data_IF_555806147255
#
_entry.id   IF_555806147255
#
_cell.length_a   1.000
_cell.length_b   1.000
_cell.length_c   1.000
_cell.angle_alpha   90.00
_cell.angle_beta   90.00
_cell.angle_gamma   90.00
#
_symmetry.space_group_name_H-M   'P 1'
#
loop_
_entity.id
_entity.type
_entity.pdbx_description
1 polymer ?
#
# COMPACT_ATOMS: atom_id res chain seq x y z
N UNK A 1 15.18 0.75 1.10
CA UNK A 1 13.37 1.50 0.51
C UNK A 1 14.07 3.34 0.71
N UNK A 2 15.02 3.44 -0.31
CA UNK A 2 15.38 4.63 -0.36
C UNK A 2 15.38 5.49 -1.61
N UNK A 3 15.43 4.90 -2.89
CA UNK A 3 14.74 5.11 -4.09
C UNK A 3 13.44 5.22 -4.21
N UNK A 4 12.83 5.19 -3.52
CA UNK A 4 11.45 4.81 -3.78
C UNK A 4 10.67 6.21 -3.03
N UNK A 5 11.01 6.55 -2.07
CA UNK A 5 10.72 7.97 -1.56
C UNK A 5 11.38 9.09 -2.42
N UNK A 6 11.91 8.80 -2.73
CA UNK A 6 12.94 9.92 -3.78
C UNK A 6 12.27 10.13 -5.15
N UNK A 7 12.11 8.71 -6.05
CA UNK A 7 11.18 8.92 -7.27
C UNK A 7 9.61 9.04 -6.67
N UNK A 8 9.43 9.50 -5.77
CA UNK A 8 7.69 10.02 -5.47
C UNK A 8 7.89 11.51 -5.07
N UNK A 9 9.32 11.30 -4.67
CA UNK A 9 8.86 13.62 -4.93
C UNK A 9 9.59 13.85 -5.74
N UNK A 10 10.31 13.37 -6.79
CA UNK A 10 10.34 13.38 -8.14
C UNK A 10 8.95 13.79 -8.93
N UNK A 11 8.93 12.82 -8.93
CA UNK A 11 7.44 12.53 -9.22
C UNK A 11 6.33 14.20 -9.16
N UNK A 12 6.44 14.06 -8.00
CA UNK A 12 5.31 15.59 -7.56
C UNK A 12 5.94 17.01 -8.07
N UNK A 13 7.68 16.94 -7.75
CA UNK A 13 7.71 18.35 -8.08
C UNK A 13 7.77 18.19 -10.16
N UNK A 14 7.96 17.05 -10.75
CA UNK A 14 7.83 17.42 -11.90
C UNK A 14 6.42 17.70 -12.67
N UNK A 15 5.84 17.11 -11.97
CA UNK A 15 4.01 17.50 -12.47
C UNK A 15 3.39 18.14 -11.85
N UNK A 16 2.58 19.16 -12.62
CA UNK A 16 1.57 20.39 -11.90
C UNK A 16 0.56 19.99 -11.81
N UNK A 17 -0.35 20.17 -10.55
CA UNK A 17 -1.18 19.61 -10.10
C UNK A 17 -2.48 20.04 -11.43
N UNK A 18 -3.81 19.65 -11.49
CA UNK A 18 -4.22 18.28 -10.57
C UNK A 18 -3.92 16.93 -11.03
N UNK A 19 -3.56 15.96 -9.98
CA UNK A 19 -3.05 14.91 -9.93
C UNK A 19 -3.33 14.00 -8.90
N UNK A 20 -3.14 12.94 -8.82
CA UNK A 20 -3.78 11.50 -7.70
C UNK A 20 -2.25 10.97 -7.44
N UNK A 21 -1.75 11.08 -6.08
CA UNK A 21 -0.97 9.92 -5.72
C UNK A 21 -1.71 8.64 -5.16
N UNK A 22 -1.32 7.35 -6.00
CA UNK A 22 -1.81 6.73 -5.75
C UNK A 22 -1.10 5.52 -4.76
N UNK A 23 -0.74 5.17 -3.59
CA UNK A 23 0.10 4.05 -3.09
C UNK A 23 -0.97 2.88 -2.59
N UNK A 24 -0.55 2.03 -2.98
CA UNK A 24 -0.44 0.55 -2.90
C UNK A 24 0.44 -0.33 -1.97
N UNK A 25 0.33 -0.21 -0.65
CA UNK A 25 1.30 -1.05 0.43
C UNK A 25 1.24 -1.76 0.99
N UNK A 26 1.39 -2.56 1.34
CA UNK A 26 1.40 -4.32 1.76
C UNK A 26 1.81 -4.10 3.62
N UNK A 27 3.28 -2.89 3.92
CA UNK A 27 3.55 -3.33 5.19
C UNK A 27 3.83 -1.89 5.45
N UNK A 28 2.72 -1.72 6.63
CA UNK A 28 2.70 -0.44 6.84
C UNK A 28 3.68 0.02 8.26
N UNK A 29 4.69 -0.70 7.70
CA UNK A 29 6.32 -0.05 8.21
C UNK A 29 6.62 0.90 8.14
N UNK A 30 7.13 1.51 9.52
CA UNK A 30 7.96 3.09 9.04
C UNK A 30 9.07 2.97 8.23
N UNK A 31 9.75 3.75 7.69
CA UNK A 31 11.08 3.69 7.19
C UNK A 31 12.06 3.67 8.36
N UNK A 32 13.21 3.13 7.90
CA UNK A 32 14.06 3.51 9.19
C UNK A 32 14.77 4.96 9.17
N UNK A 33 14.64 5.30 7.90
CA UNK A 33 15.22 6.68 7.41
C UNK A 33 14.48 7.77 7.29
N UNK A 34 14.09 8.50 8.28
CA UNK A 34 13.54 10.45 8.63
C UNK A 34 12.67 10.76 7.36
N UNK A 35 12.15 9.86 6.51
CA UNK A 35 10.96 10.38 5.43
C UNK A 35 9.83 9.05 5.40
N UNK A 36 8.79 9.19 5.96
CA UNK A 36 7.38 8.35 5.94
C UNK A 36 6.38 8.70 4.76
N UNK A 37 5.80 7.69 4.33
CA UNK A 37 4.55 7.53 3.44
C UNK A 37 3.43 8.52 3.68
N UNK A 38 3.50 8.94 5.15
CA UNK A 38 2.31 9.65 5.74
C UNK A 38 3.08 11.38 5.01
N UNK A 39 4.20 11.51 5.63
CA UNK A 39 4.79 12.98 4.69
C UNK A 39 4.66 12.95 3.24
N UNK A 40 5.27 12.03 2.41
CA UNK A 40 5.20 12.16 1.00
C UNK A 40 3.53 12.70 0.47
N UNK A 41 2.42 11.71 1.27
CA UNK A 41 1.19 12.30 1.07
C UNK A 41 0.93 13.82 1.23
N UNK A 42 1.18 14.02 2.34
CA UNK A 42 1.08 15.48 2.86
C UNK A 42 1.93 16.73 1.93
N UNK A 43 2.86 16.17 0.93
CA UNK A 43 3.88 16.69 0.07
C UNK A 43 2.96 16.69 -1.20
N UNK A 44 2.43 15.59 -1.14
CA UNK A 44 1.71 15.56 -2.89
C UNK A 44 0.32 16.69 -2.22
N UNK A 45 -0.62 16.27 -1.21
CA UNK A 45 -1.46 17.42 -1.03
C UNK A 45 -1.04 18.94 -1.17
N UNK A 46 -0.09 19.21 -0.33
CA UNK A 46 -0.08 20.32 -0.26
C UNK A 46 0.36 20.73 -1.93
N UNK A 47 0.99 19.96 -2.71
CA UNK A 47 1.38 20.26 -4.44
C UNK A 47 0.23 20.34 -4.78
N UNK A 48 -1.09 20.70 -4.45
CA UNK A 48 -2.91 20.24 -4.90
C UNK A 48 -3.18 18.98 -5.40
N UNK A 49 -2.30 18.10 -4.97
CA UNK A 49 -3.05 16.80 -5.58
C UNK A 49 -3.71 16.63 -4.68
N UNK A 50 -4.33 15.00 -5.07
CA UNK A 50 -5.19 14.16 -3.99
C UNK A 50 -3.84 12.98 -4.31
N UNK A 51 -4.70 12.48 -3.12
CA UNK A 51 -3.76 11.12 -2.64
C UNK A 51 -4.79 10.15 -2.16
N UNK A 52 -4.36 8.71 -2.50
CA UNK A 52 -4.98 7.20 -2.04
C UNK A 52 -4.36 6.28 -1.71
N UNK A 53 -4.33 5.79 -0.29
CA UNK A 53 -3.94 4.58 0.18
C UNK A 53 -4.75 3.61 0.13
N UNK A 54 -4.32 3.02 -0.57
CA UNK A 54 -4.80 1.24 -0.43
C UNK A 54 -4.21 0.36 0.01
N UNK A 55 -4.21 -0.15 1.44
CA UNK A 55 -3.28 -1.04 2.37
C UNK A 55 -4.39 -2.16 2.97
N UNK A 56 -4.00 -3.38 3.44
CA UNK A 56 -4.20 -4.46 4.58
C UNK A 56 -4.28 -3.86 5.98
N UNK A 57 -5.54 -3.99 6.37
CA UNK A 57 -5.98 -3.50 7.91
C UNK A 57 -4.86 -3.39 8.85
N UNK A 58 -4.85 -4.87 8.72
CA UNK A 58 -3.51 -5.28 9.75
C UNK A 58 -2.49 -4.52 9.98
N UNK A 59 -1.63 -4.24 8.82
CA UNK A 59 -0.71 -3.58 9.00
C UNK A 59 -1.16 -1.84 8.39
N UNK A 60 -2.06 -1.20 9.58
CA UNK A 60 -2.06 -0.14 9.20
C UNK A 60 -2.37 0.85 10.56
N UNK A 61 -1.05 1.71 9.78
CA UNK A 61 -1.09 2.99 11.00
C UNK A 61 -2.25 4.04 11.64
N UNK A 62 -2.36 4.30 12.37
CA UNK A 62 -3.46 5.11 12.77
C UNK A 62 -2.85 6.88 12.82
N UNK A 63 -1.93 7.03 11.91
CA UNK A 63 -1.40 8.11 11.40
C UNK A 63 -2.16 8.72 9.99
N UNK A 64 -2.82 7.66 9.86
CA UNK A 64 -3.27 7.71 8.20
C UNK A 64 -4.86 7.90 8.37
N UNK A 65 -5.62 7.70 9.39
CA UNK A 65 -6.65 8.13 9.73
C UNK A 65 -6.45 9.49 10.12
N UNK A 66 -5.96 9.93 10.77
CA UNK A 66 -5.65 11.77 11.47
C UNK A 66 -4.95 12.65 10.08
N UNK A 67 -4.73 11.73 9.13
CA UNK A 67 -4.50 12.48 7.72
C UNK A 67 -5.80 12.49 6.98
N UNK A 68 -6.48 11.33 6.78
CA UNK A 68 -7.68 11.56 6.16
C UNK A 68 -8.57 12.79 6.52
N UNK A 69 -8.66 12.95 7.65
CA UNK A 69 -9.52 13.91 8.62
C UNK A 69 -8.91 15.04 8.18
N UNK A 70 -7.81 15.72 8.59
CA UNK A 70 -7.33 16.58 8.28
C UNK A 70 -6.89 17.26 6.48
N UNK A 71 -7.34 16.23 5.34
CA UNK A 71 -7.36 16.43 4.10
C UNK A 71 -8.39 17.08 3.55
N UNK A 72 -9.62 17.25 4.35
CA UNK A 72 -10.58 18.11 3.89
C UNK A 72 -11.35 16.75 2.52
N UNK A 73 -10.64 15.72 2.35
CA UNK A 73 -11.69 15.26 1.68
C UNK A 73 -10.69 14.87 0.22
N UNK A 74 -9.55 15.08 0.36
CA UNK A 74 -8.40 15.12 -0.39
C UNK A 74 -7.32 14.37 -0.60
N UNK A 75 -7.64 13.50 1.02
CA UNK A 75 -7.38 12.16 0.69
C UNK A 75 -8.07 10.77 1.49
N UNK A 76 -8.20 9.89 0.60
CA UNK A 76 -8.85 8.68 1.15
C UNK A 76 -7.96 7.27 1.74
N UNK A 77 -8.14 6.40 2.27
CA UNK A 77 -8.38 5.24 2.83
C UNK A 77 -9.08 4.16 2.09
N UNK A 78 -8.37 3.25 1.18
CA UNK A 78 -9.19 1.80 0.88
C UNK A 78 -8.17 0.85 1.80
N UNK A 79 -9.55 0.14 2.20
CA UNK A 79 -8.80 -1.60 2.81
C UNK A 79 -8.53 -2.36 1.49
N UNK A 80 -7.73 -3.44 1.38
CA UNK A 80 -7.25 -4.24 0.95
C UNK A 80 -7.73 -5.47 1.22
N UNK A 81 -8.42 -5.39 1.93
CA UNK A 81 -9.12 -6.84 2.80
C UNK A 81 -9.83 -7.15 2.17
N UNK A 82 -10.86 -6.58 1.29
CA UNK A 82 -12.29 -7.76 0.49
C UNK A 82 -11.27 -8.63 -0.59
N UNK A 83 -10.15 -7.81 -0.85
CA UNK A 83 -9.74 -8.46 -2.12
C UNK A 83 -8.79 -9.10 -1.74
N UNK A 84 -8.91 -9.83 -0.60
CA UNK A 84 -7.48 -10.88 0.29
C UNK A 84 -7.46 -12.57 -0.87
N UNK A 85 -8.87 -12.69 -1.19
CA UNK A 85 -9.10 -13.81 -1.75
C UNK A 85 -8.98 -13.83 -3.14
N UNK A 86 -9.16 -12.74 -3.67
CA UNK A 86 -8.63 -12.40 -5.19
C UNK A 86 -7.40 -12.18 -5.51
N UNK A 87 -6.75 -12.40 -4.56
CA UNK A 87 -5.04 -12.70 -4.98
C UNK A 87 -4.61 -13.81 -5.29
N UNK A 88 -4.21 -14.04 -6.74
CA UNK A 88 -3.66 -15.46 -7.17
C UNK A 88 -2.17 -15.50 -7.44
N UNK A 89 -1.97 -16.62 -7.03
CA UNK A 89 -0.68 -16.66 -7.47
C UNK A 89 0.08 -17.55 -8.94
N UNK A 90 0.76 -16.36 -9.58
CA UNK A 90 1.22 -16.90 -10.53
C UNK A 90 2.09 -18.21 -10.75
N UNK A 91 2.62 -18.50 -9.91
CA UNK A 91 3.29 -19.78 -9.61
C UNK A 91 2.61 -20.64 -8.66
N UNK A 92 2.79 -21.59 -9.16
CA UNK A 92 2.87 -22.78 -7.85
C UNK A 92 3.36 -23.03 -6.81
N UNK A 93 2.87 -23.23 -5.43
CA UNK A 93 3.58 -23.06 -4.33
C UNK A 93 2.57 -23.89 -3.10
N UNK A 94 3.69 -24.62 -2.31
CA UNK A 94 3.15 -24.74 -0.79
C UNK A 94 3.55 -23.27 -0.08
N UNK A 95 1.97 -22.74 0.88
CA UNK A 95 2.19 -21.54 1.45
C UNK A 95 1.81 -22.26 2.86
N UNK A 96 2.33 -21.93 4.05
CA UNK A 96 2.26 -22.42 5.17
C UNK A 96 1.20 -21.78 6.02
N UNK A 97 0.56 -21.86 7.31
CA UNK A 97 -0.20 -20.99 8.13
C UNK A 97 1.19 -21.11 9.13
N UNK A 98 1.10 -19.65 9.86
CA UNK A 98 1.81 -19.62 10.95
C UNK A 98 0.85 -19.39 12.44
N UNK A 99 1.29 -20.67 13.37
CA UNK A 99 0.58 -20.39 14.82
C UNK A 99 0.98 -19.35 15.41
N UNK A 100 0.55 -19.06 16.32
CA UNK A 100 0.78 -17.94 17.35
C UNK A 100 2.26 -17.66 17.65
N UNK A 101 2.89 -18.86 18.01
CA UNK A 101 4.44 -18.79 17.93
C UNK A 101 5.34 -18.64 16.68
N UNK A 102 4.27 -18.41 15.43
CA UNK A 102 5.00 -18.07 14.43
C UNK A 102 5.73 -19.29 13.67
N UNK A 103 5.46 -20.46 14.09
CA UNK A 103 5.85 -21.73 13.37
C UNK A 103 4.73 -22.21 12.40
N UNK A 104 5.87 -22.72 10.67
CA UNK A 104 3.97 -23.20 10.01
C UNK A 104 3.35 -24.52 10.38
N UNK A 105 2.27 -23.86 10.19
CA UNK A 105 1.35 -24.59 10.40
C UNK A 105 0.56 -25.31 9.46
N UNK A 106 -0.28 -26.23 8.62
CA UNK A 106 -0.94 -26.49 7.64
C UNK A 106 -0.50 -26.46 6.51
N UNK A 107 0.12 -27.01 5.54
CA UNK A 107 0.41 -26.88 4.18
C UNK A 107 -0.88 -26.78 3.32
N UNK A 108 -0.58 -25.46 3.02
CA UNK A 108 -2.00 -25.14 1.71
C UNK A 108 -0.61 -25.07 0.34
N UNK A 109 -1.29 -26.09 -0.38
CA UNK A 109 -1.06 -26.11 -1.88
C UNK A 109 -1.95 -25.28 -2.58
N UNK A 110 -1.51 -24.34 -2.80
CA UNK A 110 -1.69 -23.44 -4.08
C UNK A 110 -1.59 -23.52 -5.12
N UNK A 111 -2.58 -24.15 -6.25
CA UNK A 111 -2.27 -23.87 -7.48
C UNK A 111 -2.34 -22.66 -8.43
N UNK A 112 -1.10 -23.02 -9.44
CA UNK A 112 -1.27 -21.60 -10.27
C UNK A 112 -2.03 -21.73 -11.29
N UNK A 113 -2.73 -20.32 -10.82
CA UNK A 113 -3.90 -20.03 -12.07
C UNK A 113 -3.14 -19.08 -13.40
N UNK A 114 -3.26 -19.18 -14.45
CA UNK A 114 -3.57 -18.46 -15.77
C UNK A 114 -3.88 -17.13 -15.43
N UNK A 115 -3.27 -16.04 -15.29
CA UNK A 115 -4.40 -14.81 -15.26
C UNK A 115 -4.25 -15.00 -17.01
N UNK A 116 -5.95 -14.35 -17.51
CA UNK A 116 -5.90 -14.00 -19.02
C UNK A 116 -5.43 -12.32 -18.39
N UNK A 117 -5.02 -12.35 -19.77
CA UNK A 117 -4.59 -10.46 -20.03
C UNK A 117 -5.55 -9.68 -20.10
N UNK A 118 -5.93 -8.34 -19.73
CA UNK A 118 -6.96 -7.90 -19.88
C UNK A 118 -7.23 -7.66 -21.54
N UNK A 119 -8.41 -7.27 -21.66
CA UNK A 119 -8.65 -7.22 -23.10
C UNK A 119 -8.03 -5.52 -23.65
#
# INVERSE_FOLDING_TARGET
>A
MENLHLMITMSILKHKAPQTLVLATGDGKNSDFGTSFPELIEVALKAGWTAELWSWDAGRNRKYAALEQRSGGRFSVYSLDPYYYSVTYLQAGVCFDKDAAGNPINPVTVAARYVQPLP
#
